data_IF_473446187194
#
_entry.id   IF_473446187194
#
_cell.length_a   1.000
_cell.length_b   1.000
_cell.length_c   1.000
_cell.angle_alpha   90.00
_cell.angle_beta   90.00
_cell.angle_gamma   90.00
#
_symmetry.space_group_name_H-M   'P 1'
#
loop_
_entity.id
_entity.type
_entity.pdbx_description
1 polymer ?
#
# COMPACT_ATOMS: atom_id res chain seq x y z
N UNK A 1 0.01 53.28 5.22
CA UNK A 1 -0.19 51.92 6.38
C UNK A 1 0.78 51.24 6.59
N UNK A 2 2.13 51.73 6.31
CA UNK A 2 3.22 50.90 6.91
C UNK A 2 3.55 50.66 8.31
N UNK A 3 3.28 49.36 8.67
CA UNK A 3 2.84 48.40 10.16
C UNK A 3 4.05 47.13 9.88
N UNK A 4 4.92 47.21 9.18
CA UNK A 4 5.73 46.13 9.27
C UNK A 4 6.47 45.48 10.06
N UNK A 5 6.38 45.43 10.86
CA UNK A 5 7.12 44.07 12.05
C UNK A 5 8.62 45.25 12.60
N UNK A 6 8.51 45.34 13.96
CA UNK A 6 9.92 46.22 14.00
C UNK A 6 11.46 44.90 14.55
N UNK A 7 12.13 44.72 14.19
CA UNK A 7 13.14 44.13 13.74
C UNK A 7 13.48 44.02 15.49
N UNK A 8 13.19 44.95 16.21
CA UNK A 8 13.59 45.07 17.78
C UNK A 8 12.88 44.02 18.78
N UNK A 9 11.61 43.72 18.43
CA UNK A 9 10.15 43.61 19.24
C UNK A 9 10.89 42.05 19.71
N UNK A 10 10.76 40.94 18.35
CA UNK A 10 11.37 39.48 18.66
C UNK A 10 12.56 39.30 19.47
N UNK A 11 13.34 40.20 19.56
CA UNK A 11 14.33 40.34 20.01
C UNK A 11 14.47 40.61 21.76
N UNK A 12 13.82 41.78 21.55
CA UNK A 12 13.76 42.02 23.29
C UNK A 12 12.34 40.69 23.86
N UNK A 13 11.56 40.08 23.18
CA UNK A 13 10.90 38.84 23.50
C UNK A 13 11.57 37.81 24.12
N UNK A 14 12.91 37.56 22.83
CA UNK A 14 13.98 36.69 23.48
C UNK A 14 14.27 36.61 24.68
N UNK A 15 15.22 37.59 25.07
CA UNK A 15 16.01 38.21 26.13
C UNK A 15 14.98 38.54 27.14
N UNK A 16 13.81 38.91 27.21
CA UNK A 16 12.95 38.51 28.20
C UNK A 16 12.67 37.01 28.64
N UNK A 17 12.50 36.28 27.94
CA UNK A 17 12.18 34.92 27.71
C UNK A 17 13.59 34.49 28.67
N UNK A 18 14.84 34.58 28.58
CA UNK A 18 15.76 34.54 28.71
C UNK A 18 15.88 34.77 30.17
N UNK A 19 15.91 36.04 30.53
CA UNK A 19 15.64 36.24 31.75
C UNK A 19 15.00 35.78 32.43
N UNK A 20 13.65 35.49 32.60
CA UNK A 20 12.19 34.95 33.35
C UNK A 20 13.14 33.19 33.61
N UNK A 21 13.48 32.52 32.77
CA UNK A 21 14.19 31.32 32.98
C UNK A 21 15.47 31.29 33.85
N UNK A 22 16.13 32.39 34.10
CA UNK A 22 17.15 32.93 35.07
C UNK A 22 16.79 33.47 36.41
N UNK A 23 15.40 33.77 36.41
CA UNK A 23 14.97 34.37 37.43
C UNK A 23 15.52 35.70 37.86
N UNK A 24 16.05 36.45 36.93
CA UNK A 24 16.32 38.12 36.80
C UNK A 24 14.78 38.78 36.24
N UNK A 25 14.40 38.42 35.55
CA UNK A 25 13.05 39.48 35.34
C UNK A 25 11.51 38.81 35.12
N UNK A 26 10.60 39.36 36.11
CA UNK A 26 9.33 38.53 35.93
C UNK A 26 8.35 39.51 35.07
N UNK A 27 9.09 40.81 34.77
CA UNK A 27 8.31 42.27 34.47
C UNK A 27 8.49 42.17 32.43
N UNK A 28 7.18 41.75 32.13
CA UNK A 28 6.98 41.73 30.59
C UNK A 28 7.94 42.60 29.84
N UNK A 29 8.30 43.02 28.90
CA UNK A 29 8.46 44.71 28.58
C UNK A 29 7.64 45.46 27.80
N UNK A 30 7.86 46.61 29.05
CA UNK A 30 6.33 47.84 29.07
C UNK A 30 6.36 48.11 27.65
N UNK A 31 7.47 48.62 26.90
CA UNK A 31 7.17 48.92 25.09
C UNK A 31 6.46 48.07 24.48
N UNK A 32 6.08 46.70 24.65
CA UNK A 32 5.27 45.69 23.95
C UNK A 32 3.71 45.18 24.65
N UNK A 33 3.08 45.29 24.09
CA UNK A 33 1.98 44.97 23.91
C UNK A 33 1.83 42.95 24.16
N UNK A 34 1.25 42.51 24.76
CA UNK A 34 1.46 41.25 25.20
C UNK A 34 0.92 40.06 24.14
N UNK A 35 -0.11 40.25 23.38
CA UNK A 35 -0.65 39.57 22.11
C UNK A 35 -0.41 40.13 20.97
N UNK A 36 0.41 41.36 20.66
CA UNK A 36 1.01 42.16 19.76
C UNK A 36 2.25 41.10 18.75
N UNK A 37 1.66 41.02 17.15
CA UNK A 37 2.86 40.27 16.60
C UNK A 37 4.24 40.73 16.27
N UNK A 38 4.78 40.19 17.16
CA UNK A 38 6.16 40.31 16.78
C UNK A 38 6.77 39.83 15.81
N UNK A 39 6.26 39.75 14.44
CA UNK A 39 6.95 39.29 13.34
C UNK A 39 5.98 39.59 12.17
N UNK A 40 6.57 38.96 10.67
CA UNK A 40 5.59 39.34 10.13
C UNK A 40 4.82 38.00 9.80
N UNK A 41 5.03 36.74 10.33
CA UNK A 41 4.34 35.72 10.54
C UNK A 41 3.06 35.66 11.32
N UNK A 42 3.06 36.94 12.21
CA UNK A 42 1.92 37.25 13.27
C UNK A 42 2.06 36.54 14.48
N UNK A 43 3.24 35.72 15.18
CA UNK A 43 3.66 35.32 15.81
C UNK A 43 3.64 36.27 17.12
N UNK A 44 3.05 35.91 18.65
CA UNK A 44 2.96 36.57 19.63
C UNK A 44 3.97 36.51 20.52
N UNK A 45 4.01 37.07 21.63
CA UNK A 45 5.05 36.47 22.97
C UNK A 45 5.07 34.86 23.06
N UNK A 46 3.50 34.41 23.12
CA UNK A 46 3.41 32.85 23.58
C UNK A 46 3.83 32.27 22.95
N UNK A 47 3.89 32.39 21.31
CA UNK A 47 4.30 31.31 20.28
C UNK A 47 5.79 31.36 20.01
N UNK A 48 6.60 32.53 20.64
CA UNK A 48 8.08 32.36 20.48
C UNK A 48 7.96 31.64 21.61
N UNK A 49 7.49 31.83 22.77
CA UNK A 49 8.12 31.15 24.27
C UNK A 49 7.84 29.35 24.09
N UNK A 50 6.92 29.19 23.02
CA UNK A 50 6.48 27.85 22.98
C UNK A 50 7.05 27.22 22.13
N UNK A 51 7.71 27.92 20.90
CA UNK A 51 8.33 27.61 20.19
C UNK A 51 10.09 27.03 20.59
N UNK A 52 10.48 27.67 20.98
CA UNK A 52 11.78 27.94 21.64
C UNK A 52 11.20 27.01 23.05
N UNK A 53 10.28 26.21 23.61
CA UNK A 53 10.75 25.90 24.76
C UNK A 53 10.72 26.23 25.86
N UNK A 54 10.70 27.45 26.46
CA UNK A 54 10.93 28.28 27.60
C UNK A 54 9.42 28.38 28.61
N UNK A 55 9.84 27.20 29.34
CA UNK A 55 8.59 26.78 30.21
C UNK A 55 8.03 28.11 30.78
N UNK A 56 8.93 28.16 31.55
CA UNK A 56 8.44 29.38 32.67
C UNK A 56 8.10 30.78 32.08
N UNK A 57 8.41 31.20 30.98
CA UNK A 57 8.30 32.25 30.33
C UNK A 57 6.54 31.52 29.87
N UNK A 58 6.47 30.82 28.94
CA UNK A 58 5.24 30.45 28.64
C UNK A 58 3.94 31.06 30.49
N UNK A 59 4.71 29.40 31.25
CA UNK A 59 3.43 30.07 32.42
C UNK A 59 3.85 31.49 33.00
N UNK A 60 4.30 31.59 32.75
CA UNK A 60 4.23 33.82 33.05
C UNK A 60 3.81 34.59 32.05
N UNK A 61 3.70 34.29 31.00
CA UNK A 61 2.90 34.55 30.14
C UNK A 61 0.99 34.35 30.28
N UNK A 62 0.77 33.12 30.60
CA UNK A 62 -0.69 32.87 30.93
C UNK A 62 -0.48 33.40 32.02
N UNK A 63 -0.14 33.45 33.31
CA UNK A 63 0.10 34.84 34.12
C UNK A 63 -0.07 35.70 34.47
N UNK A 64 0.07 36.77 32.96
CA UNK A 64 -0.44 38.17 32.54
C UNK A 64 -1.41 37.77 32.09
N UNK A 65 -2.41 37.09 31.36
CA UNK A 65 -4.05 36.90 31.00
C UNK A 65 -3.57 36.93 29.53
N UNK A 66 -2.54 36.81 29.14
CA UNK A 66 -2.35 36.88 27.18
C UNK A 66 -3.74 35.69 26.86
N UNK A 67 -3.76 35.92 25.26
CA UNK A 67 -4.59 35.44 24.62
C UNK A 67 -3.89 34.00 23.95
N UNK A 68 -4.25 33.05 24.84
CA UNK A 68 -3.73 31.74 24.58
C UNK A 68 -4.44 31.07 22.97
N UNK A 69 -5.32 31.68 22.54
CA UNK A 69 -5.59 30.73 21.21
C UNK A 69 -5.67 31.55 20.03
N UNK A 70 -3.99 32.91 20.58
CA UNK A 70 -4.26 33.76 19.31
C UNK A 70 -3.60 32.54 18.07
N UNK A 71 -4.33 33.25 16.90
CA UNK A 71 -3.73 32.20 15.59
C UNK A 71 -2.94 33.57 14.81
N UNK A 72 -1.68 32.56 14.12
CA UNK A 72 -0.54 33.70 13.60
C UNK A 72 -1.34 33.31 12.18
N UNK A 73 -0.65 34.20 11.20
CA UNK A 73 -0.81 33.78 10.06
C UNK A 73 -1.14 32.75 9.22
N UNK A 74 -0.31 31.39 9.84
CA UNK A 74 -0.62 30.22 9.33
C UNK A 74 -1.81 29.62 10.14
N UNK A 75 -2.79 30.30 10.60
CA UNK A 75 -3.90 29.84 11.34
C UNK A 75 -2.83 28.62 12.28
N UNK A 76 -1.72 28.61 13.29
CA UNK A 76 -1.29 28.54 14.14
C UNK A 76 -1.51 28.78 15.42
N UNK A 77 -2.59 28.21 16.22
CA UNK A 77 -2.21 28.23 18.05
C UNK A 77 -0.92 28.03 18.68
N UNK A 78 -0.90 28.49 19.79
CA UNK A 78 0.05 28.24 20.90
C UNK A 78 0.58 26.84 21.04
N UNK A 79 -1.27 26.19 21.57
CA UNK A 79 -0.92 24.65 21.55
C UNK A 79 -0.82 23.73 20.16
N UNK A 80 -1.18 24.10 19.42
CA UNK A 80 -0.31 23.38 18.01
C UNK A 80 1.22 23.77 17.46
N UNK A 81 1.87 25.04 17.74
CA UNK A 81 2.99 25.04 18.04
C UNK A 81 3.90 24.33 18.99
N UNK A 82 3.14 23.95 20.17
CA UNK A 82 4.20 23.30 20.83
C UNK A 82 3.77 21.78 20.66
N UNK A 83 2.65 21.31 20.31
CA UNK A 83 2.80 20.10 19.86
C UNK A 83 3.77 19.53 18.30
N UNK A 84 3.50 20.94 17.96
CA UNK A 84 4.52 20.48 16.42
C UNK A 84 5.57 20.73 16.24
N UNK A 85 6.18 21.05 18.12
CA UNK A 85 7.93 20.74 18.08
C UNK A 85 8.64 20.29 18.86
N UNK A 86 6.88 19.29 19.78
CA UNK A 86 7.29 18.26 20.54
C UNK A 86 7.50 19.06 22.07
N UNK A 87 7.33 19.70 22.32
CA UNK A 87 7.42 20.77 23.26
C UNK A 87 6.56 20.08 24.37
N UNK A 88 6.34 19.02 24.87
CA UNK A 88 5.33 18.54 26.03
C UNK A 88 5.24 19.12 27.14
N UNK A 89 6.01 19.74 27.79
CA UNK A 89 5.79 20.24 28.87
C UNK A 89 5.07 22.24 29.12
N UNK A 90 5.63 22.79 27.83
CA UNK A 90 4.90 23.84 27.45
C UNK A 90 3.14 23.45 26.92
N UNK A 91 3.06 22.31 25.95
CA UNK A 91 1.63 21.75 25.75
C UNK A 91 0.82 21.55 26.96
N UNK A 92 1.07 20.92 28.02
CA UNK A 92 0.71 20.57 29.45
C UNK A 92 0.16 22.05 30.25
N UNK A 93 1.32 22.81 30.02
CA UNK A 93 0.89 23.90 30.98
C UNK A 93 0.25 24.99 30.53
N UNK A 94 0.17 24.86 28.76
CA UNK A 94 -1.34 25.30 27.68
C UNK A 94 -2.94 24.48 28.19
N UNK A 95 -3.01 23.21 28.55
CA UNK A 95 -4.01 22.68 28.39
C UNK A 95 -4.29 22.87 29.90
N UNK A 96 -3.63 23.05 30.65
CA UNK A 96 -3.63 23.63 32.54
C UNK A 96 -4.36 24.93 32.28
N UNK A 97 -4.31 25.75 31.13
CA UNK A 97 -4.80 26.84 31.45
C UNK A 97 -6.18 27.02 30.52
N UNK A 98 -6.27 25.41 30.20
CA UNK A 98 -7.74 25.45 29.51
C UNK A 98 -8.38 26.24 28.00
N UNK A 99 -7.07 26.01 27.16
CA UNK A 99 -6.78 26.44 26.24
C UNK A 99 -7.39 25.49 24.49
N UNK A 100 -8.05 25.66 23.82
CA UNK A 100 -9.21 25.15 23.16
C UNK A 100 -8.30 24.24 22.08
N UNK A 101 -8.44 22.51 22.45
CA UNK A 101 -7.74 21.39 22.04
C UNK A 101 -7.66 21.50 20.61
N UNK A 102 -8.45 22.24 19.70
CA UNK A 102 -8.74 21.66 18.21
C UNK A 102 -7.66 23.38 17.70
N UNK A 103 -7.40 22.87 16.37
CA UNK A 103 -6.61 24.78 15.70
C UNK A 103 -7.32 24.56 14.04
N UNK A 104 -7.78 25.44 13.78
CA UNK A 104 -8.36 25.91 11.77
C UNK A 104 -7.33 24.83 11.77
N UNK A 105 -8.30 24.21 10.67
CA UNK A 105 -7.54 23.17 9.84
C UNK A 105 -6.46 22.25 9.84
N UNK A 106 -6.01 22.65 11.19
CA UNK A 106 -4.69 21.44 12.26
C UNK A 106 -4.96 20.43 13.06
N UNK A 107 -4.67 19.78 13.15
CA UNK A 107 -4.88 18.67 14.33
C UNK A 107 -3.79 18.78 15.28
N UNK A 108 -3.97 19.75 16.44
CA UNK A 108 -2.89 19.10 17.37
C UNK A 108 -2.57 17.51 18.13
N UNK A 109 -3.43 16.96 18.29
CA UNK A 109 -3.56 15.49 18.36
C UNK A 109 -2.83 14.80 17.43
N UNK A 110 -2.67 15.03 16.21
CA UNK A 110 -2.11 14.16 15.01
C UNK A 110 -0.86 14.63 15.16
N UNK A 111 -0.56 15.85 15.50
CA UNK A 111 1.22 16.29 16.02
C UNK A 111 1.75 15.55 16.94
N UNK A 112 0.55 15.69 18.14
CA UNK A 112 1.35 15.21 19.82
C UNK A 112 1.65 13.61 19.18
N UNK A 113 0.60 12.87 18.51
CA UNK A 113 0.69 11.44 18.08
C UNK A 113 1.79 10.82 17.37
N UNK A 114 2.30 12.30 16.26
CA UNK A 114 3.13 12.03 15.49
C UNK A 114 4.74 12.05 16.78
N UNK A 115 5.09 13.00 17.33
CA UNK A 115 5.94 13.17 18.29
C UNK A 115 5.71 12.24 19.28
N UNK A 116 4.94 11.26 19.20
CA UNK A 116 4.80 10.38 20.44
C UNK A 116 5.01 11.21 21.85
N UNK A 117 3.85 11.91 21.88
CA UNK A 117 3.55 12.32 23.34
C UNK A 117 2.41 12.09 23.78
N UNK A 118 2.61 11.10 24.39
CA UNK A 118 1.39 10.12 25.09
C UNK A 118 0.63 11.12 26.24
N UNK A 119 1.36 11.91 27.62
CA UNK A 119 0.41 12.42 28.12
C UNK A 119 -0.29 13.72 27.22
N UNK A 120 0.39 14.65 26.20
CA UNK A 120 -0.05 15.47 25.86
C UNK A 120 -1.32 15.28 24.80
N UNK A 121 -1.18 13.84 24.21
CA UNK A 121 -2.23 13.27 23.57
C UNK A 121 -3.65 12.70 24.91
N UNK A 122 -3.59 12.35 26.04
CA UNK A 122 -4.05 12.42 26.97
C UNK A 122 -4.77 13.42 27.07
N UNK A 123 -4.34 14.66 27.67
CA UNK A 123 -4.58 15.70 27.79
C UNK A 123 -5.52 16.28 27.08
N UNK A 124 -5.33 16.59 25.81
CA UNK A 124 -6.12 17.08 24.75
C UNK A 124 -6.97 16.23 24.08
N UNK A 125 -7.27 14.45 24.52
CA UNK A 125 -8.42 14.00 24.27
C UNK A 125 -9.89 14.62 25.56
N UNK A 126 -8.95 14.72 26.81
CA UNK A 126 -9.48 15.50 28.11
C UNK A 126 -10.15 16.49 27.85
N UNK A 127 -9.36 17.65 27.26
CA UNK A 127 -10.07 18.48 26.64
C UNK A 127 -10.63 18.66 25.74
N UNK A 128 -11.52 17.31 25.18
CA UNK A 128 -12.51 17.70 24.29
C UNK A 128 -11.34 17.21 22.88
N UNK A 129 -10.85 17.09 22.30
CA UNK A 129 -10.04 17.30 21.00
C UNK A 129 -11.08 16.06 20.43
N UNK A 130 -11.28 16.32 18.69
CA UNK A 130 -11.59 15.27 17.92
C UNK A 130 -10.89 14.01 17.51
N UNK A 131 -10.65 13.01 18.25
CA UNK A 131 -9.68 11.67 18.08
C UNK A 131 -9.91 11.26 16.41
N UNK A 132 -10.49 11.42 15.82
CA UNK A 132 -11.29 11.37 14.18
C UNK A 132 -11.16 12.55 13.43
N UNK A 133 -10.79 14.02 13.91
CA UNK A 133 -10.47 15.01 13.16
C UNK A 133 -9.54 14.81 11.39
N UNK A 134 -9.83 15.35 10.93
CA UNK A 134 -8.94 15.48 9.85
C UNK A 134 -8.39 16.86 9.58
N UNK A 135 -7.10 16.18 9.74
CA UNK A 135 -6.57 18.09 8.83
C UNK A 135 -6.62 18.30 7.57
N UNK A 136 -6.06 19.48 6.85
CA UNK A 136 -5.94 19.93 5.76
C UNK A 136 -5.67 18.88 4.91
N UNK A 137 -4.41 18.31 5.05
CA UNK A 137 -3.97 17.10 4.41
C UNK A 137 -4.15 15.89 4.25
N UNK A 138 -5.64 15.67 4.80
CA UNK A 138 -6.74 14.44 4.61
C UNK A 138 -5.97 13.35 5.79
N UNK A 139 -5.04 13.72 6.54
CA UNK A 139 -4.88 12.85 8.02
C UNK A 139 -5.57 13.23 9.18
N UNK A 140 -5.67 12.02 9.84
CA UNK A 140 -6.41 11.67 11.16
C UNK A 140 -5.57 11.34 12.39
N UNK A 141 -5.32 11.45 13.52
CA UNK A 141 -4.39 11.71 14.46
C UNK A 141 -4.07 9.76 14.89
N UNK A 142 -4.71 8.90 14.56
CA UNK A 142 -4.08 7.57 14.42
C UNK A 142 -2.88 7.60 12.93
N UNK A 143 -3.01 7.98 11.89
CA UNK A 143 -2.22 8.16 10.81
C UNK A 143 -1.19 7.92 11.43
N UNK A 144 -0.81 9.31 12.43
CA UNK A 144 0.31 9.71 12.47
C UNK A 144 1.31 8.98 13.19
N UNK A 145 0.75 7.69 13.97
CA UNK A 145 1.71 6.34 14.50
C UNK A 145 2.26 6.07 13.52
N UNK A 146 1.58 5.74 12.18
CA UNK A 146 2.41 5.13 11.09
C UNK A 146 3.74 5.64 10.71
N UNK A 147 3.23 7.18 10.56
CA UNK A 147 4.70 8.13 9.94
C UNK A 147 5.97 8.03 10.91
N UNK A 148 5.81 7.10 12.16
CA UNK A 148 6.95 7.17 13.16
C UNK A 148 7.57 6.36 13.04
N UNK A 149 8.90 6.34 13.85
CA UNK A 149 10.31 5.25 12.97
C UNK A 149 9.87 3.52 13.66
N UNK A 150 10.09 3.03 13.11
CA UNK A 150 9.68 1.98 13.87
C UNK A 150 10.30 1.18 15.21
N UNK A 151 10.90 1.62 15.65
CA UNK A 151 11.70 1.67 16.91
C UNK A 151 11.04 1.78 17.91
N UNK A 152 10.02 2.46 17.77
CA UNK A 152 8.90 3.26 18.73
C UNK A 152 8.31 2.81 19.01
N UNK A 153 7.80 1.98 20.18
CA UNK A 153 6.64 1.32 20.47
C UNK A 153 5.17 2.60 20.52
N UNK A 154 4.21 2.25 19.68
CA UNK A 154 3.11 3.09 19.47
C UNK A 154 2.06 2.36 20.16
N UNK A 155 2.24 1.28 20.61
CA UNK A 155 0.80 0.65 21.03
C UNK A 155 -0.33 1.66 22.43
N UNK A 156 1.05 2.10 23.74
CA UNK A 156 0.36 2.89 24.42
C UNK A 156 -0.67 3.97 24.00
N UNK A 157 -0.07 4.25 22.53
CA UNK A 157 -1.09 5.76 21.92
C UNK A 157 -2.24 4.87 21.04
N UNK A 158 -1.79 3.99 20.37
CA UNK A 158 -2.63 3.19 19.23
C UNK A 158 -4.21 3.34 20.52
N UNK A 159 -3.93 2.34 22.03
CA UNK A 159 -4.45 1.94 23.09
C UNK A 159 -5.29 3.18 23.12
N UNK A 160 -4.67 4.54 23.10
CA UNK A 160 -5.35 5.61 24.24
C UNK A 160 -6.06 6.02 22.84
N UNK A 161 -5.86 5.82 21.94
CA UNK A 161 -6.59 6.37 20.57
C UNK A 161 -7.89 5.75 20.53
N UNK A 162 -8.16 4.55 20.10
CA UNK A 162 -9.03 3.65 19.79
C UNK A 162 -10.00 3.29 21.46
N UNK A 163 -9.77 3.00 22.71
CA UNK A 163 -10.06 3.48 23.39
C UNK A 163 -11.05 4.78 23.45
N UNK A 164 -10.60 6.10 23.07
CA UNK A 164 -11.00 6.95 22.85
C UNK A 164 -12.34 7.31 21.76
N UNK A 165 -12.28 5.85 21.18
CA UNK A 165 -13.37 6.24 19.75
C UNK A 165 -12.95 6.71 18.41
N UNK A 166 -11.56 6.42 17.92
CA UNK A 166 -11.07 6.42 17.12
C UNK A 166 -11.36 5.46 15.99
N UNK A 167 -11.43 5.57 14.74
CA UNK A 167 -11.97 4.63 13.54
C UNK A 167 -10.55 3.90 13.20
N UNK A 168 -10.45 2.93 13.41
CA UNK A 168 -9.16 2.63 12.57
C UNK A 168 -9.70 1.89 11.48
N UNK A 169 -10.66 2.02 10.92
CA UNK A 169 -11.28 1.86 9.65
C UNK A 169 -10.54 3.41 8.80
N UNK A 170 -10.09 4.05 9.36
CA UNK A 170 -9.49 5.52 8.50
C UNK A 170 -8.68 5.59 8.13
N UNK A 171 -7.26 4.70 8.77
CA UNK A 171 -6.38 4.87 8.63
C UNK A 171 -6.05 3.64 7.51
N UNK A 172 -6.89 3.12 7.43
CA UNK A 172 -6.38 1.46 6.04
C UNK A 172 -6.93 2.37 4.69
N UNK A 173 -7.18 3.25 4.37
CA UNK A 173 -7.41 3.65 3.43
C UNK A 173 -5.94 3.47 2.30
N UNK A 174 -6.09 3.25 1.03
CA UNK A 174 -5.32 2.66 0.16
C UNK A 174 -4.03 3.25 0.18
N UNK A 175 -3.66 4.31 0.90
CA UNK A 175 -2.60 5.26 1.18
C UNK A 175 -2.10 4.94 2.02
N UNK A 176 -2.47 4.70 3.32
CA UNK A 176 -1.77 4.71 4.59
C UNK A 176 -1.38 3.69 5.26
N UNK A 177 -2.10 2.08 4.31
CA UNK A 177 -1.52 0.72 3.49
C UNK A 177 -0.17 0.49 3.45
N UNK A 178 0.54 1.55 2.75
CA UNK A 178 1.94 2.16 2.30
C UNK A 178 2.70 1.87 3.18
N UNK A 179 2.34 2.27 4.06
CA UNK A 179 3.15 2.50 5.54
C UNK A 179 3.49 0.97 6.26
N UNK A 180 2.65 0.05 5.79
CA UNK A 180 2.27 -1.20 6.77
C UNK A 180 3.56 -1.78 5.99
N UNK A 181 3.96 -1.53 4.43
CA UNK A 181 4.39 -2.55 3.81
C UNK A 181 5.83 -2.55 4.32
N UNK A 182 6.35 -1.44 5.11
CA UNK A 182 7.77 -1.82 5.17
C UNK A 182 7.55 -2.32 6.86
N UNK A 183 6.60 -2.67 7.75
CA UNK A 183 6.51 -2.30 9.14
C UNK A 183 4.61 -3.51 9.24
N UNK A 184 5.55 -5.37 9.12
CA UNK A 184 4.42 -6.18 9.24
C UNK A 184 4.22 -6.45 10.81
N UNK A 185 5.21 -5.97 11.60
CA UNK A 185 4.66 -5.90 13.48
C UNK A 185 3.62 -4.75 13.90
N UNK A 186 3.74 -3.57 13.13
CA UNK A 186 2.98 -2.54 13.08
C UNK A 186 1.45 -3.33 13.04
N UNK A 187 1.44 -3.64 11.47
CA UNK A 187 0.24 -4.49 10.81
C UNK A 187 -0.24 -5.59 11.88
N UNK A 188 0.45 -6.42 12.62
CA UNK A 188 0.03 -7.29 13.26
C UNK A 188 -0.49 -6.27 14.73
N UNK A 189 -0.47 -5.64 14.70
CA UNK A 189 -0.65 -4.75 16.45
C UNK A 189 -2.22 -4.40 15.64
N UNK A 190 -1.99 -2.98 14.66
CA UNK A 190 -3.85 -2.92 14.55
C UNK A 190 -4.08 -3.62 14.16
N UNK A 191 -4.38 -5.11 13.45
CA UNK A 191 -5.30 -6.22 13.68
C UNK A 191 -5.75 -6.93 14.52
N UNK A 192 -5.14 -6.56 15.84
CA UNK A 192 -5.16 -6.86 17.40
C UNK A 192 -6.36 -5.94 17.73
N UNK A 193 -6.43 -4.53 17.08
CA UNK A 193 -7.21 -3.04 17.44
C UNK A 193 -8.61 -3.61 16.39
N UNK A 194 -8.27 -4.41 15.74
CA UNK A 194 -9.57 -4.12 15.11
C UNK A 194 -9.82 -3.71 13.67
N UNK A 195 -8.58 -3.71 13.05
CA UNK A 195 -8.77 -3.72 11.97
C UNK A 195 -8.80 -4.40 10.87
N UNK A 196 -9.58 -4.46 9.73
CA UNK A 196 -9.67 -5.63 8.79
C UNK A 196 -8.63 -5.97 7.62
N UNK A 197 -8.70 -6.86 7.94
CA UNK A 197 -7.46 -8.05 6.87
C UNK A 197 -7.98 -7.91 5.59
N UNK A 198 -9.18 -7.81 5.05
CA UNK A 198 -10.10 -7.22 3.88
C UNK A 198 -9.49 -5.93 3.14
N UNK A 199 -9.12 -5.16 4.02
CA UNK A 199 -9.00 -3.43 3.96
C UNK A 199 -7.50 -3.70 2.83
N UNK A 200 -6.60 -4.57 3.35
CA UNK A 200 -5.86 -4.75 2.63
C UNK A 200 -4.67 -4.78 1.35
N UNK A 201 -4.18 -3.91 0.69
CA UNK A 201 -4.02 -3.49 -0.98
C UNK A 201 -2.87 -5.28 -0.85
N UNK A 202 -3.63 -6.14 -1.60
CA UNK A 202 -2.90 -6.86 -1.65
C UNK A 202 -1.38 -6.95 -2.90
N UNK A 203 -1.49 -5.89 -3.53
CA UNK A 203 -0.27 -5.30 -3.80
C UNK A 203 0.93 -5.52 -2.92
N UNK A 204 1.07 -4.97 -1.70
CA UNK A 204 1.93 -5.00 -0.75
C UNK A 204 2.20 -5.88 -0.44
N UNK A 205 1.70 -7.26 -0.47
CA UNK A 205 2.09 -8.41 -0.17
C UNK A 205 3.31 -9.04 -0.93
N UNK A 206 2.97 -9.20 -1.88
CA UNK A 206 3.68 -9.17 -2.73
C UNK A 206 5.28 -9.09 -3.30
N UNK A 207 6.39 -10.02 -2.80
CA UNK A 207 7.80 -10.22 -2.52
C UNK A 207 8.12 -9.50 -1.15
N UNK A 208 6.66 -9.31 -0.80
CA UNK A 208 7.23 -9.45 1.07
C UNK A 208 6.62 -10.20 1.98
N UNK A 209 7.54 -11.69 1.75
CA UNK A 209 7.05 -12.61 2.84
C UNK A 209 6.27 -12.21 4.23
N UNK A 210 7.27 -11.54 4.91
CA UNK A 210 6.92 -11.20 6.35
C UNK A 210 5.43 -10.67 6.61
N UNK A 211 5.08 -9.74 5.71
CA UNK A 211 3.60 -8.97 5.80
C UNK A 211 2.69 -9.69 4.68
N UNK A 212 2.97 -10.83 4.37
CA UNK A 212 1.99 -11.71 3.40
C UNK A 212 2.06 -12.52 4.48
N UNK A 213 2.74 -13.42 5.77
CA UNK A 213 2.44 -14.25 6.47
C UNK A 213 1.40 -13.34 7.53
N UNK A 214 1.46 -12.23 7.86
CA UNK A 214 0.50 -11.76 8.78
C UNK A 214 -0.28 -11.71 8.12
N UNK A 215 -0.75 -10.95 7.01
CA UNK A 215 -2.08 -11.27 6.50
C UNK A 215 -2.39 -12.46 6.22
N UNK A 216 -1.94 -13.60 6.09
CA UNK A 216 -2.82 -15.25 6.08
C UNK A 216 -2.72 -15.79 7.23
N UNK A 217 -1.93 -15.42 8.41
CA UNK A 217 -2.10 -15.93 9.55
C UNK A 217 -3.34 -14.85 10.51
N UNK A 218 -3.58 -13.75 9.93
CA UNK A 218 -5.00 -13.32 10.51
C UNK A 218 -5.70 -13.65 9.73
N UNK A 219 -5.97 -14.56 8.92
CA UNK A 219 -7.18 -15.32 8.26
C UNK A 219 -7.63 -14.22 7.10
N UNK A 220 -6.53 -14.02 6.30
CA UNK A 220 -6.81 -12.88 5.15
C UNK A 220 -6.83 -14.46 3.79
N UNK A 221 -7.89 -13.53 2.80
CA UNK A 221 -7.91 -14.88 2.08
C UNK A 221 -7.00 -14.68 0.47
N UNK A 222 -6.18 -16.05 0.12
CA UNK A 222 -5.39 -16.36 -0.99
C UNK A 222 -5.92 -16.11 -1.86
N UNK A 223 -7.25 -15.93 -2.22
CA UNK A 223 -7.84 -15.78 -3.33
C UNK A 223 -9.08 -14.52 -3.56
N UNK A 224 -8.32 -13.25 -2.80
CA UNK A 224 -9.17 -12.30 -2.36
C UNK A 224 -8.72 -11.40 -3.91
N UNK A 225 -9.50 -10.73 -4.33
CA UNK A 225 -9.10 -9.45 -5.04
C UNK A 225 -9.12 -7.94 -5.02
N UNK A 226 -8.55 -7.30 -5.79
CA UNK A 226 -8.54 -5.51 -5.26
C UNK A 226 -9.67 -5.12 -6.01
N UNK A 227 -10.27 -5.87 -6.94
CA UNK A 227 -11.34 -5.24 -8.01
C UNK A 227 -11.51 -6.40 -8.53
N UNK A 228 -12.75 -6.70 -9.10
CA UNK A 228 -13.50 -8.12 -9.26
C UNK A 228 -12.78 -8.03 -10.67
N UNK A 229 -12.12 -7.05 -11.50
CA UNK A 229 -11.43 -7.20 -12.76
C UNK A 229 -10.02 -7.37 -12.58
N UNK A 230 -9.49 -7.20 -11.44
CA UNK A 230 -7.74 -7.54 -10.66
C UNK A 230 -7.40 -8.78 -10.79
N UNK A 231 -6.00 -9.15 -10.67
CA UNK A 231 -6.01 -10.76 -10.53
C UNK A 231 -5.95 -10.95 -9.11
N UNK A 232 -5.93 -12.03 -8.57
CA UNK A 232 -6.23 -12.65 -7.58
C UNK A 232 -5.04 -12.60 -7.06
N UNK A 233 -4.98 -12.76 -5.26
CA UNK A 233 -3.72 -12.65 -4.80
C UNK A 233 -2.51 -13.59 -4.94
N UNK A 234 -3.34 -14.73 -5.02
CA UNK A 234 -2.22 -15.60 -5.88
C UNK A 234 -1.42 -15.42 -7.27
N UNK A 235 -2.67 -14.80 -7.90
CA UNK A 235 -2.35 -13.94 -9.61
C UNK A 235 -1.47 -12.91 -9.87
N UNK A 236 -1.59 -11.92 -8.27
CA UNK A 236 -0.58 -10.96 -7.95
C UNK A 236 0.84 -11.86 -7.46
N UNK A 237 1.04 -12.66 -7.16
CA UNK A 237 2.05 -13.37 -6.55
C UNK A 237 2.88 -14.05 -7.66
N UNK A 238 1.89 -14.89 -8.75
CA UNK A 238 2.40 -15.39 -10.18
C UNK A 238 2.91 -14.74 -10.74
N UNK A 239 2.02 -13.20 -11.05
CA UNK A 239 2.81 -12.46 -12.20
C UNK A 239 3.91 -11.80 -11.94
N UNK A 240 4.48 -11.67 -10.36
CA UNK A 240 5.83 -10.68 -9.77
C UNK A 240 7.09 -12.48 -10.22
N UNK A 241 6.36 -13.61 -9.77
CA UNK A 241 7.56 -14.80 -9.90
C UNK A 241 7.90 -14.98 -8.05
N UNK A 242 6.94 -14.31 -7.50
CA UNK A 242 7.28 -14.10 -5.97
C UNK A 242 7.10 -15.81 -5.38
N UNK A 243 8.07 -16.83 -5.35
CA UNK A 243 7.96 -18.32 -5.20
C UNK A 243 7.47 -18.19 -3.70
N UNK A 244 8.42 -17.49 -2.58
CA UNK A 244 8.18 -17.42 -1.95
C UNK A 244 6.56 -17.50 -1.31
N UNK A 245 6.17 -16.28 -1.38
CA UNK A 245 4.96 -15.75 -1.35
C UNK A 245 3.75 -16.86 -2.19
N UNK A 246 4.54 -17.54 -2.98
CA UNK A 246 3.18 -18.66 -3.80
C UNK A 246 3.39 -19.89 -2.58
N UNK A 247 4.62 -20.05 -2.05
CA UNK A 247 4.26 -21.40 -1.35
C UNK A 247 3.67 -21.05 0.06
N UNK A 248 3.23 -19.76 0.76
CA UNK A 248 2.81 -19.53 1.27
C UNK A 248 1.53 -19.59 1.24
N UNK A 249 0.90 -18.99 0.04
CA UNK A 249 -0.56 -18.85 -0.13
C UNK A 249 -1.04 -19.92 -0.88
N UNK A 250 -0.55 -20.84 -1.95
CA UNK A 250 -0.89 -22.62 -2.30
C UNK A 250 -2.09 -23.04 -1.48
N UNK A 251 -1.12 -23.28 0.06
CA UNK A 251 -1.76 -24.08 0.78
C UNK A 251 -2.93 -24.20 1.17
N UNK A 252 -3.33 -22.43 1.21
CA UNK A 252 -4.42 -21.85 1.83
C UNK A 252 -6.23 -21.64 0.68
N UNK A 253 -5.34 -21.57 -0.58
CA UNK A 253 -5.79 -20.50 -1.70
C UNK A 253 -6.36 -21.69 -2.96
N UNK A 254 -7.19 -21.59 -3.65
CA UNK A 254 -7.72 -22.22 -5.16
C UNK A 254 -7.09 -21.84 -6.27
N UNK A 255 -6.29 -22.68 -7.07
CA UNK A 255 -5.80 -22.23 -8.55
C UNK A 255 -6.56 -21.58 -9.13
N UNK A 256 -7.92 -22.54 -8.95
CA UNK A 256 -8.56 -22.63 -10.17
C UNK A 256 -10.04 -21.72 -9.85
N UNK A 257 -9.95 -20.39 -9.16
CA UNK A 257 -11.00 -19.57 -8.40
C UNK A 257 -10.53 -18.69 -9.75
N UNK A 258 -11.58 -18.11 -10.12
CA UNK A 258 -11.82 -17.17 -11.85
C UNK A 258 -11.91 -16.16 -10.85
N UNK A 259 -12.39 -15.64 -9.91
CA UNK A 259 -13.04 -14.32 -9.24
C UNK A 259 -14.32 -13.96 -10.23
N UNK A 260 -14.82 -12.68 -9.85
CA UNK A 260 -16.18 -12.20 -10.71
C UNK A 260 -15.32 -12.12 -12.11
N UNK A 261 -15.93 -13.22 -12.90
CA UNK A 261 -15.88 -13.13 -14.32
C UNK A 261 -15.86 -11.63 -15.06
N UNK A 262 -15.13 -11.39 -15.74
CA UNK A 262 -15.42 -10.33 -17.11
C UNK A 262 -13.80 -9.79 -17.39
N UNK A 263 -12.71 -9.40 -16.80
CA UNK A 263 -11.77 -8.71 -17.48
C UNK A 263 -10.55 -9.49 -17.92
N UNK A 264 -10.17 -9.13 -19.17
CA UNK A 264 -9.20 -9.82 -19.65
C UNK A 264 -7.71 -10.01 -18.79
N UNK A 265 -7.58 -8.71 -18.08
CA UNK A 265 -6.57 -9.13 -17.24
C UNK A 265 -6.90 -9.72 -15.90
N UNK A 266 -7.75 -10.33 -15.44
CA UNK A 266 -8.26 -11.31 -14.83
C UNK A 266 -8.74 -12.24 -14.98
N UNK A 267 -8.80 -13.56 -14.25
CA UNK A 267 -8.53 -15.07 -14.58
C UNK A 267 -7.44 -15.30 -13.21
N UNK A 268 -8.06 -17.20 -13.34
CA UNK A 268 -6.95 -17.74 -12.85
C UNK A 268 -5.62 -17.59 -12.60
N UNK A 269 -5.37 -18.07 -11.25
CA UNK A 269 -3.67 -17.60 -11.21
C UNK A 269 -2.60 -18.08 -12.14
N UNK A 270 -2.88 -19.37 -12.56
CA UNK A 270 -2.25 -19.78 -14.03
C UNK A 270 -2.67 -19.52 -15.25
N UNK A 271 -3.36 -18.87 -15.36
CA UNK A 271 -3.68 -17.56 -16.77
C UNK A 271 -3.12 -16.30 -16.56
N UNK A 272 -2.90 -15.67 -15.20
CA UNK A 272 -2.09 -14.78 -15.17
C UNK A 272 -0.59 -15.37 -15.75
N UNK A 273 -0.03 -15.83 -14.70
CA UNK A 273 1.31 -16.90 -14.92
C UNK A 273 1.65 -16.76 -16.56
N UNK A 274 1.47 -17.31 -17.50
CA UNK A 274 0.76 -17.11 -18.57
C UNK A 274 1.07 -16.04 -19.00
N UNK A 275 0.26 -15.14 -19.44
CA UNK A 275 0.45 -13.86 -19.62
C UNK A 275 1.09 -13.13 -19.38
N UNK A 276 1.73 -13.04 -18.07
CA UNK A 276 3.02 -12.54 -17.55
C UNK A 276 4.22 -12.62 -17.81
N UNK A 277 4.14 -13.83 -19.00
CA UNK A 277 5.38 -14.54 -19.12
C UNK A 277 5.99 -14.70 -17.52
N UNK A 278 5.60 -15.60 -17.03
CA UNK A 278 6.07 -16.19 -15.00
C UNK A 278 7.09 -17.34 -15.96
N UNK A 279 7.84 -17.20 -14.36
CA UNK A 279 9.29 -18.49 -14.38
C UNK A 279 8.38 -20.02 -14.57
N UNK A 280 9.41 -20.48 -14.92
CA UNK A 280 9.19 -21.88 -14.78
C UNK A 280 8.75 -22.15 -13.46
N UNK A 281 9.45 -21.82 -12.39
CA UNK A 281 9.27 -22.66 -11.17
C UNK A 281 7.82 -22.00 -11.20
N UNK A 282 7.57 -20.47 -11.17
CA UNK A 282 6.49 -20.20 -10.76
C UNK A 282 4.73 -20.99 -11.45
N UNK A 283 5.46 -21.36 -12.51
CA UNK A 283 4.20 -22.71 -13.66
C UNK A 283 3.95 -23.58 -12.98
N UNK A 284 5.32 -24.21 -12.40
CA UNK A 284 5.18 -25.52 -11.51
C UNK A 284 4.87 -25.64 -10.53
N UNK A 285 4.73 -24.76 -9.81
CA UNK A 285 4.02 -24.29 -8.39
C UNK A 285 2.52 -24.39 -8.69
N UNK A 286 2.30 -24.18 -9.95
CA UNK A 286 0.41 -23.74 -9.83
C UNK A 286 0.06 -25.34 -10.36
N UNK A 287 1.48 -25.78 -11.07
CA UNK A 287 0.48 -26.90 -11.81
C UNK A 287 0.45 -28.03 -10.97
N UNK A 288 1.50 -28.21 -9.59
CA UNK A 288 1.42 -29.22 -8.67
C UNK A 288 0.61 -29.14 -7.95
N UNK A 289 -0.98 -28.06 -8.06
CA UNK A 289 -2.44 -28.37 -7.97
C UNK A 289 -3.45 -29.04 -8.51
N UNK A 290 -4.36 -29.55 -8.13
CA UNK A 290 -4.97 -30.19 -9.14
C UNK A 290 -6.23 -28.63 -9.67
N UNK A 291 -5.96 -28.08 -11.19
CA UNK A 291 -6.70 -27.29 -11.73
C UNK A 291 -7.78 -28.06 -12.21
N UNK A 292 -9.14 -27.56 -11.40
CA UNK A 292 -10.69 -28.35 -12.14
C UNK A 292 -11.13 -27.53 -13.77
N UNK A 293 -9.85 -26.86 -14.01
CA UNK A 293 -10.84 -25.97 -15.31
C UNK A 293 -9.34 -26.00 -16.36
N UNK A 294 -10.27 -25.91 -17.70
CA UNK A 294 -9.56 -26.09 -18.73
C UNK A 294 -8.77 -24.81 -19.16
N UNK A 295 -7.78 -24.86 -18.52
CA UNK A 295 -6.66 -23.72 -18.98
C UNK A 295 -6.17 -23.26 -20.19
N UNK A 296 -6.89 -21.76 -20.53
CA UNK A 296 -6.27 -21.83 -22.31
C UNK A 296 -5.32 -21.53 -22.21
N UNK A 297 -5.00 -23.07 -22.81
CA UNK A 297 -4.04 -23.73 -23.36
C UNK A 297 -3.02 -22.94 -24.60
N UNK A 298 -4.15 -21.76 -25.26
CA UNK A 298 -3.48 -21.17 -26.46
C UNK A 298 -2.26 -20.16 -25.88
N UNK A 299 -2.89 -19.89 -25.04
CA UNK A 299 -1.76 -18.40 -24.72
C UNK A 299 -0.32 -18.86 -24.14
N UNK A 300 -0.10 -20.29 -23.92
CA UNK A 300 1.29 -21.30 -23.72
C UNK A 300 1.95 -20.69 -25.36
N UNK A 301 1.23 -21.00 -26.51
CA UNK A 301 1.63 -21.19 -27.57
C UNK A 301 3.09 -20.43 -27.76
N UNK A 302 3.56 -19.17 -27.24
CA UNK A 302 4.31 -18.65 -27.32
C UNK A 302 5.61 -19.20 -26.57
N UNK A 303 5.34 -20.04 -25.44
CA UNK A 303 6.94 -20.66 -24.91
C UNK A 303 6.48 -22.17 -24.82
N UNK A 304 7.63 -23.03 -25.51
CA UNK A 304 7.49 -24.00 -25.55
C UNK A 304 7.49 -25.64 -24.19
N UNK A 305 8.25 -24.21 -23.23
CA UNK A 305 8.29 -25.02 -22.01
C UNK A 305 7.47 -24.79 -21.13
N UNK A 306 6.21 -23.72 -21.14
CA UNK A 306 4.90 -23.93 -20.44
C UNK A 306 4.19 -24.89 -21.23
N UNK A 307 4.34 -25.08 -22.16
CA UNK A 307 3.64 -25.45 -23.10
C UNK A 307 4.09 -27.34 -22.73
N UNK A 308 5.56 -27.96 -22.67
CA UNK A 308 5.59 -28.87 -22.12
C UNK A 308 4.88 -29.33 -20.95
N UNK A 309 5.03 -28.00 -19.94
CA UNK A 309 4.76 -28.52 -18.54
C UNK A 309 3.35 -28.57 -18.36
N UNK A 310 2.31 -28.08 -19.69
CA UNK A 310 1.06 -28.90 -19.35
C UNK A 310 0.81 -29.76 -20.12
N UNK A 311 1.41 -30.12 -20.76
CA UNK A 311 1.73 -31.76 -21.42
C UNK A 311 1.60 -32.54 -20.31
N UNK A 312 3.28 -32.82 -19.84
CA UNK A 312 3.13 -33.08 -18.48
C UNK A 312 2.04 -33.39 -17.75
N UNK A 313 1.62 -32.19 -17.29
CA UNK A 313 0.47 -32.02 -16.16
C UNK A 313 -1.09 -32.56 -16.81
N UNK A 314 -0.65 -33.49 -17.78
CA UNK A 314 -2.29 -34.32 -18.40
C UNK A 314 -3.42 -33.43 -19.02
N UNK A 315 -3.01 -32.14 -19.70
CA UNK A 315 -3.85 -30.94 -19.87
C UNK A 315 -4.07 -31.50 -21.72
N UNK A 316 -5.40 -31.78 -21.86
CA UNK A 316 -5.51 -32.85 -23.19
C UNK A 316 -5.49 -31.63 -24.64
N UNK A 317 -4.25 -32.12 -25.65
CA UNK A 317 -3.03 -31.44 -26.72
C UNK A 317 -4.92 -31.29 -27.42
N UNK A 318 -5.71 -32.04 -27.73
CA UNK A 318 -6.50 -32.03 -28.88
C UNK A 318 -7.50 -30.75 -28.00
N UNK A 319 -7.71 -29.99 -27.39
CA UNK A 319 -8.37 -28.60 -26.83
C UNK A 319 -9.09 -27.95 -27.78
N UNK A 320 -9.95 -27.48 -28.19
CA UNK A 320 -10.67 -26.46 -29.36
C UNK A 320 -11.17 -25.37 -28.67
N UNK A 321 -10.87 -24.07 -29.11
CA UNK A 321 -11.54 -22.68 -29.29
C UNK A 321 -13.02 -22.99 -29.45
N UNK A 322 -13.74 -22.50 -28.58
CA UNK A 322 -14.89 -22.17 -29.46
C UNK A 322 -15.86 -21.91 -30.24
N UNK A 323 -14.68 -21.58 -31.03
CA UNK A 323 -14.75 -21.48 -32.61
C UNK A 323 -14.58 -22.98 -33.40
N UNK A 324 -13.54 -23.72 -32.37
CA UNK A 324 -13.40 -25.17 -32.67
C UNK A 324 -12.25 -25.31 -33.83
N UNK A 325 -11.13 -24.04 -33.28
CA UNK A 325 -9.50 -24.41 -33.86
C UNK A 325 -8.86 -25.32 -32.53
N UNK A 326 -7.71 -25.84 -33.58
CA UNK A 326 -6.89 -27.02 -32.49
C UNK A 326 -5.75 -25.63 -31.95
N UNK A 327 -5.01 -26.18 -30.93
CA UNK A 327 -3.95 -25.72 -30.37
C UNK A 327 -2.46 -25.44 -31.90
N UNK A 328 -2.77 -26.66 -32.04
CA UNK A 328 -1.53 -26.62 -33.31
C UNK A 328 -1.94 -25.61 -34.29
N UNK A 329 -3.01 -25.68 -34.81
CA UNK A 329 -3.73 -24.69 -35.60
C UNK A 329 -3.40 -23.20 -35.29
N UNK A 330 -3.54 -22.46 -33.92
CA UNK A 330 -3.20 -21.45 -33.64
C UNK A 330 -1.76 -20.97 -33.74
N UNK A 331 -0.91 -22.11 -33.00
CA UNK A 331 0.76 -22.09 -32.95
C UNK A 331 0.97 -21.81 -34.76
N UNK A 332 0.43 -22.52 -35.37
CA UNK A 332 0.66 -22.49 -36.79
C UNK A 332 0.58 -21.10 -37.18
N UNK A 333 -0.42 -20.09 -36.58
CA UNK A 333 -1.46 -19.06 -37.36
C UNK A 333 -0.45 -17.98 -37.13
N UNK A 334 0.10 -18.09 -35.87
CA UNK A 334 0.53 -16.54 -35.55
C UNK A 334 2.31 -17.22 -35.24
N UNK A 335 2.98 -17.32 -36.11
CA UNK A 335 3.78 -18.33 -36.04
C UNK A 335 5.56 -17.23 -36.43
N UNK A 336 6.02 -16.50 -35.20
CA UNK A 336 6.77 -16.12 -34.69
C UNK A 336 8.12 -16.64 -34.01
N UNK A 337 8.95 -17.40 -34.58
CA UNK A 337 10.11 -18.08 -33.90
C UNK A 337 9.89 -19.10 -33.16
N UNK A 338 9.08 -18.89 -31.85
CA UNK A 338 9.00 -19.56 -30.97
C UNK A 338 8.16 -20.40 -30.99
N UNK A 339 7.04 -20.07 -31.56
CA UNK A 339 5.81 -21.35 -31.92
C UNK A 339 6.39 -22.62 -32.96
N UNK A 340 7.13 -22.36 -33.40
CA UNK A 340 8.03 -23.48 -34.35
C UNK A 340 7.93 -24.71 -33.02
N UNK A 341 8.73 -24.51 -32.07
CA UNK A 341 9.05 -25.97 -31.31
C UNK A 341 7.88 -26.30 -30.52
N UNK A 342 7.08 -25.43 -30.39
CA UNK A 342 5.40 -25.55 -29.79
C UNK A 342 4.58 -26.67 -30.64
N UNK A 343 4.79 -26.11 -31.94
CA UNK A 343 4.10 -26.73 -33.33
C UNK A 343 4.90 -28.42 -33.36
N UNK A 344 6.31 -27.97 -33.41
CA UNK A 344 6.71 -29.68 -32.93
C UNK A 344 6.50 -30.49 -32.21
N UNK A 345 6.52 -29.74 -30.66
CA UNK A 345 5.74 -30.88 -29.73
C UNK A 345 4.14 -31.03 -29.60
N UNK A 346 3.23 -30.15 -30.48
CA UNK A 346 2.06 -30.54 -30.58
C UNK A 346 1.20 -31.56 -31.52
N UNK A 347 2.37 -31.29 -32.87
CA UNK A 347 1.64 -32.10 -34.07
C UNK A 347 1.71 -33.28 -34.12
N UNK A 348 2.42 -34.27 -32.78
CA UNK A 348 2.63 -35.82 -32.58
C UNK A 348 1.29 -36.21 -31.95
N UNK A 349 1.37 -35.46 -31.26
CA UNK A 349 0.05 -35.75 -30.31
C UNK A 349 -1.31 -35.18 -30.93
N UNK A 350 -1.49 -34.50 -31.82
CA UNK A 350 -2.97 -34.08 -32.54
C UNK A 350 -2.65 -34.92 -33.38
N UNK A 351 -1.99 -35.64 -33.95
CA UNK A 351 -2.00 -36.03 -35.24
C UNK A 351 -2.94 -36.97 -35.80
N UNK A 352 -4.21 -37.51 -35.44
CA UNK A 352 -4.86 -38.40 -35.72
C UNK A 352 -6.64 -37.31 -35.63
N UNK A 353 -6.52 -36.16 -35.79
CA UNK A 353 -7.69 -34.96 -35.77
C UNK A 353 -7.19 -34.02 -36.80
N UNK A 354 -6.16 -34.07 -37.27
CA UNK A 354 -6.09 -32.82 -38.37
C UNK A 354 -6.90 -32.76 -39.87
N UNK A 355 -7.71 -32.28 -39.91
CA UNK A 355 -8.52 -32.28 -41.31
C UNK A 355 -7.70 -31.85 -41.98
N UNK A 356 -8.69 -31.97 -43.35
CA UNK A 356 -7.14 -31.45 -44.79
C UNK A 356 -7.48 -29.93 -44.57
N UNK A 357 -8.19 -29.22 -43.91
CA UNK A 357 -8.30 -27.91 -44.10
C UNK A 357 -7.11 -27.46 -43.49
N UNK A 358 -6.58 -28.57 -42.56
CA UNK A 358 -5.54 -27.83 -41.07
C UNK A 358 -3.69 -28.21 -41.82
N UNK A 359 -4.00 -29.58 -42.78
CA UNK A 359 -3.06 -29.48 -43.39
C UNK A 359 -2.57 -28.29 -44.53
N UNK A 360 -3.08 -27.83 -45.27
CA UNK A 360 -2.70 -26.94 -46.05
C UNK A 360 -2.41 -25.28 -45.53
N UNK A 361 -3.24 -25.09 -44.21
CA UNK A 361 -2.65 -24.20 -43.66
C UNK A 361 -1.48 -24.17 -43.02
N UNK A 362 -0.94 -25.62 -42.45
CA UNK A 362 0.21 -26.08 -42.05
C UNK A 362 1.06 -26.06 -43.10
N UNK A 363 1.16 -26.52 -44.27
CA UNK A 363 1.65 -26.50 -45.45
C UNK A 363 1.79 -25.52 -46.00
N UNK A 364 1.29 -23.99 -45.83
CA UNK A 364 1.40 -22.74 -46.44
C UNK A 364 2.50 -22.16 -45.83
N UNK A 365 2.65 -22.23 -43.89
CA UNK A 365 2.88 -22.27 -43.23
C UNK A 365 4.43 -22.45 -42.70
N UNK A 366 4.51 -23.89 -43.00
CA UNK A 366 5.34 -24.77 -43.55
C UNK A 366 6.54 -24.07 -44.95
N UNK A 367 6.18 -23.87 -45.91
CA UNK A 367 6.88 -23.82 -47.19
C UNK A 367 7.54 -22.61 -47.01
N UNK A 368 6.77 -21.64 -46.07
CA UNK A 368 7.91 -20.18 -45.53
C UNK A 368 8.84 -20.28 -44.66
N UNK A 369 9.29 -21.73 -44.41
CA UNK A 369 10.54 -21.37 -43.41
C UNK A 369 11.35 -22.81 -43.43
N UNK A 370 12.71 -22.96 -44.22
CA UNK A 370 13.43 -23.98 -44.58
C UNK A 370 13.39 -25.09 -43.24
N UNK A 371 13.35 -24.35 -41.65
CA UNK A 371 14.23 -25.33 -40.99
C UNK A 371 13.28 -26.29 -40.36
N UNK A 372 11.84 -26.69 -41.20
CA UNK A 372 10.94 -27.46 -40.45
C UNK A 372 10.87 -28.92 -41.25
N UNK A 373 11.09 -28.83 -42.59
CA UNK A 373 10.83 -29.93 -43.64
C UNK A 373 11.20 -31.02 -42.73
N UNK A 374 11.79 -31.69 -42.04
CA UNK A 374 11.67 -33.38 -42.18
C UNK A 374 10.47 -33.91 -40.61
N UNK A 375 9.63 -32.84 -40.32
CA UNK A 375 8.61 -33.05 -39.20
C UNK A 375 7.52 -33.44 -40.75
N UNK A 376 7.69 -32.32 -41.78
CA UNK A 376 6.09 -32.71 -42.60
C UNK A 376 6.51 -33.78 -42.87
N UNK A 377 7.25 -34.32 -43.67
CA UNK A 377 7.82 -35.74 -44.54
C UNK A 377 7.30 -37.01 -43.10
N UNK A 378 7.38 -36.33 -42.15
CA UNK A 378 6.64 -37.95 -41.20
C UNK A 378 4.79 -37.64 -40.89
N UNK A 379 4.79 -36.54 -40.90
CA UNK A 379 2.86 -36.19 -40.65
C UNK A 379 2.14 -36.58 -41.86
N UNK A 380 3.05 -36.41 -43.38
CA UNK A 380 2.09 -36.62 -44.53
C UNK A 380 1.97 -38.00 -44.50
N UNK A 381 3.27 -39.08 -44.46
CA UNK A 381 3.07 -40.19 -44.59
C UNK A 381 1.86 -40.97 -43.60
N UNK A 382 1.90 -40.51 -42.37
CA UNK A 382 1.02 -40.69 -41.11
C UNK A 382 -0.36 -40.46 -41.40
N UNK A 383 -0.51 -39.04 -41.99
CA UNK A 383 -2.39 -38.87 -42.19
C UNK A 383 -2.46 -39.34 -43.35
N UNK A 384 -1.69 -40.18 -44.71
CA UNK A 384 -2.04 -40.79 -45.81
C UNK A 384 -2.83 -42.31 -45.75
N UNK A 385 -2.31 -42.82 -44.61
CA UNK A 385 -2.68 -44.35 -44.06
C UNK A 385 -3.81 -44.07 -43.73
N UNK A 386 -4.79 -44.34 -44.12
CA UNK A 386 -6.42 -44.64 -43.44
C UNK A 386 -5.84 -46.07 -42.13
N UNK A 387 -6.77 -45.27 -41.05
CA UNK A 387 -7.75 -46.54 -39.80
C UNK A 387 -8.85 -47.02 -40.74
#
# INVERSE_FOLDING_TARGET
>A
MEDAARPGTKLAVRAWLHAVDIGASDMFPAALHIDAPLDAAGNTALHVAVAAGHLAGVRRLISLGCDLDACNMRQRTPLLVATAHGRAECAMALLEAGVLPEAPRHSPLFEACRHGLLDVARGLIAAGANVNFMNSGGYVPLMALLTRPPEFDIEPLLALLVASGADIHRCTSPGAICDFAHQPNRYRLFLRYGARVSDMDLRLLVNNTALLHVYLEAGGDANAQTQPSSPTLLGLLAQANDHAGLCMALPLGDVGFLGERASPNGGAPLDVAIRSGADLLTFQLLLDRPCSQEVPTYFCLSNVRHMTLLLNGGYDPNWRTPEGYTLVFLAARDGWGSNVEVVGLLAPLTAGLLTERHVDVLRWTWRSRWAIFPLCERFSKRALHPL
#
